data_IF_603962003620
#
_entry.id   IF_603962003620
#
_cell.length_a   1.000
_cell.length_b   1.000
_cell.length_c   1.000
_cell.angle_alpha   90.00
_cell.angle_beta   90.00
_cell.angle_gamma   90.00
#
_symmetry.space_group_name_H-M   'P 1'
#
loop_
_entity.id
_entity.type
_entity.pdbx_description
1 polymer ?
#
# COMPACT_ATOMS: atom_id res chain seq x y z
N UNK A 1 -18.30 5.46 -1.76
CA UNK A 1 -17.24 4.81 -2.94
C UNK A 1 -16.31 3.69 -2.73
N UNK A 2 -16.55 3.17 -4.33
CA UNK A 2 -14.99 2.33 -3.79
C UNK A 2 -13.95 2.82 -4.44
N UNK A 3 -13.00 2.70 -3.21
CA UNK A 3 -11.67 3.16 -3.88
C UNK A 3 -10.73 2.11 -3.22
N UNK A 4 -9.07 2.10 -4.16
CA UNK A 4 -8.41 1.39 -4.35
C UNK A 4 -7.40 2.14 -4.15
N UNK A 5 -6.11 1.71 -3.11
CA UNK A 5 -4.56 2.65 -2.86
C UNK A 5 -3.83 1.55 -2.84
N UNK A 6 -3.32 1.79 -3.58
CA UNK A 6 -2.05 1.47 -4.44
C UNK A 6 -0.80 1.73 -3.91
N UNK A 7 0.14 1.37 -3.34
CA UNK A 7 1.31 2.27 -2.78
C UNK A 7 2.36 1.21 -2.11
N UNK A 8 3.43 1.75 -2.83
CA UNK A 8 4.64 1.07 -1.64
C UNK A 8 5.29 0.90 -0.35
N UNK A 9 4.30 2.12 0.61
CA UNK A 9 4.49 2.31 1.45
C UNK A 9 3.37 2.13 2.43
N UNK A 10 3.76 1.11 3.20
CA UNK A 10 2.52 0.40 4.02
C UNK A 10 3.37 -0.21 5.09
N UNK A 11 2.59 -0.56 6.07
CA UNK A 11 2.62 -1.13 7.27
C UNK A 11 3.55 -2.43 6.74
N UNK A 12 4.53 -2.77 8.02
CA UNK A 12 5.25 -2.10 9.60
C UNK A 12 6.06 -0.81 8.96
N UNK A 13 6.67 -0.65 7.87
CA UNK A 13 7.48 0.93 7.89
C UNK A 13 6.66 1.99 8.75
N UNK A 14 7.57 2.41 9.20
CA UNK A 14 6.93 3.65 9.89
C UNK A 14 8.02 5.08 9.93
N UNK A 15 7.28 5.42 8.49
CA UNK A 15 7.72 6.68 8.41
C UNK A 15 6.53 8.00 8.07
N UNK A 16 7.12 9.52 7.51
CA UNK A 16 5.95 10.10 7.29
C UNK A 16 4.88 9.81 6.32
N UNK A 17 5.07 9.03 5.12
CA UNK A 17 4.55 8.80 4.22
C UNK A 17 3.41 7.74 4.85
N UNK A 18 3.84 6.69 5.55
CA UNK A 18 2.72 5.52 5.91
C UNK A 18 1.93 6.47 6.74
N UNK A 19 2.26 7.56 7.33
CA UNK A 19 1.24 7.91 8.54
C UNK A 19 0.51 8.64 7.94
N UNK A 20 0.68 9.36 6.80
CA UNK A 20 -0.42 9.85 6.08
C UNK A 20 -1.03 9.41 5.13
N UNK A 21 -1.00 8.09 4.73
CA UNK A 21 -1.60 7.60 4.00
C UNK A 21 -2.54 6.37 4.81
N UNK A 22 -1.84 6.06 6.27
CA UNK A 22 -2.97 5.02 7.42
C UNK A 22 -4.08 6.75 7.89
N UNK A 23 -3.67 7.84 7.90
CA UNK A 23 -4.58 8.52 8.26
C UNK A 23 -5.92 9.04 7.26
N UNK A 24 -5.23 9.25 5.94
CA UNK A 24 -6.33 9.35 4.81
C UNK A 24 -7.48 8.00 4.97
N UNK A 25 -6.56 6.92 4.59
CA UNK A 25 -7.59 5.70 4.68
C UNK A 25 -8.18 5.22 5.75
N UNK A 26 -8.02 6.18 7.20
CA UNK A 26 -9.33 5.87 8.42
C UNK A 26 -9.84 7.33 8.46
N UNK A 27 -9.68 8.37 7.31
CA UNK A 27 -10.39 9.51 7.40
C UNK A 27 -11.63 9.58 6.26
N UNK A 28 -11.27 8.97 5.16
CA UNK A 28 -11.79 8.62 3.92
C UNK A 28 -12.94 7.37 4.41
N UNK A 29 -12.67 6.47 5.47
CA UNK A 29 -13.63 5.17 5.58
C UNK A 29 -14.63 6.13 6.51
N UNK A 30 -14.00 6.83 7.11
CA UNK A 30 -14.89 7.48 8.30
C UNK A 30 -16.17 8.35 7.57
N UNK A 31 -15.88 9.14 6.60
CA UNK A 31 -16.63 9.72 5.07
C UNK A 31 -17.65 8.38 4.75
N UNK A 32 -17.45 6.86 5.12
CA UNK A 32 -18.82 6.33 4.14
C UNK A 32 -18.28 6.04 2.89
N UNK A 33 -17.16 6.03 2.73
CA UNK A 33 -16.21 5.07 1.29
C UNK A 33 -15.87 4.06 2.07
N UNK A 34 -15.34 2.94 1.31
CA UNK A 34 -14.83 1.68 1.19
C UNK A 34 -13.44 2.12 0.77
N UNK A 35 -12.74 1.46 1.72
CA UNK A 35 -10.70 1.74 0.78
C UNK A 35 -10.40 0.53 1.36
N UNK A 36 -9.85 -0.28 0.00
CA UNK A 36 -9.05 -1.29 0.03
C UNK A 36 -7.79 -1.03 -0.31
N UNK A 37 -6.70 -1.28 0.68
CA UNK A 37 -5.40 -0.98 0.46
C UNK A 37 -4.45 -2.21 -0.53
N UNK A 38 -3.60 -2.40 -1.45
CA UNK A 38 -2.62 -3.08 -1.87
C UNK A 38 -1.52 -2.43 -1.97
N UNK A 39 -0.69 -3.48 -1.23
CA UNK A 39 0.66 -3.41 -0.83
C UNK A 39 1.64 -4.23 -1.20
N UNK A 40 3.17 -3.91 -1.77
CA UNK A 40 4.30 -5.02 -1.34
C UNK A 40 4.27 -6.17 -0.81
N UNK A 41 3.86 -5.87 0.12
CA UNK A 41 3.99 -7.47 1.42
C UNK A 41 2.70 -8.85 1.56
N UNK A 42 1.52 -8.02 0.51
CA UNK A 42 1.09 -9.21 -0.34
C UNK A 42 1.41 -10.20 -1.37
N UNK A 43 2.09 -10.08 -1.31
CA UNK A 43 2.95 -10.74 -2.40
C UNK A 43 4.45 -10.92 -2.58
N UNK A 44 5.10 -12.07 -3.38
CA UNK A 44 6.58 -12.02 -3.15
C UNK A 44 6.99 -10.78 -3.83
N UNK A 45 8.30 -10.33 -2.80
CA UNK A 45 9.09 -9.06 -2.87
C UNK A 45 10.45 -9.19 -3.23
N UNK A 46 11.25 -8.16 -3.88
CA UNK A 46 12.36 -7.94 -4.13
C UNK A 46 12.75 -6.03 -3.69
N UNK A 47 14.05 -5.97 -3.00
CA UNK A 47 14.37 -5.04 -3.53
C UNK A 47 14.67 -4.49 -4.08
N UNK A 48 14.17 -2.63 -4.91
CA UNK A 48 14.18 -1.94 -5.91
C UNK A 48 15.40 -1.78 -6.19
N UNK A 49 15.48 -1.72 -7.13
CA UNK A 49 17.61 -1.36 -7.64
C UNK A 49 17.30 0.25 -7.32
N UNK A 50 18.31 0.86 -6.61
CA UNK A 50 19.01 1.95 -6.52
C UNK A 50 18.25 2.94 -5.67
N UNK A 51 17.24 1.90 -4.36
CA UNK A 51 16.77 2.83 -3.27
C UNK A 51 16.48 1.20 -2.17
N UNK A 52 17.28 2.16 -1.12
CA UNK A 52 17.21 1.15 0.07
C UNK A 52 15.59 1.39 0.85
N UNK A 53 15.07 -0.01 0.93
CA UNK A 53 14.04 0.03 1.95
C UNK A 53 12.58 -0.04 1.19
N UNK A 54 12.64 -0.07 -0.13
CA UNK A 54 11.73 -0.02 -1.07
C UNK A 54 11.98 -1.58 -1.47
N UNK A 55 10.12 -2.39 -1.19
CA UNK A 55 10.27 -3.61 -1.70
C UNK A 55 9.20 -3.41 -3.03
N UNK A 56 9.56 -4.09 -3.99
CA UNK A 56 8.52 -4.18 -5.07
C UNK A 56 7.99 -5.53 -5.39
N UNK A 57 6.40 -5.80 -5.68
CA UNK A 57 5.55 -6.37 -5.80
C UNK A 57 6.00 -7.43 -6.96
N UNK A 58 6.62 -8.64 -7.27
CA UNK A 58 6.95 -9.76 -8.09
C UNK A 58 5.68 -10.23 -8.24
N UNK A 59 5.61 -9.78 -9.98
CA UNK A 59 4.21 -10.93 -10.66
C UNK A 59 2.96 -10.50 -10.08
N UNK A 60 2.29 -9.38 -9.73
CA UNK A 60 1.27 -9.26 -8.94
C UNK A 60 0.02 -9.23 -9.43
N UNK A 61 0.18 -9.66 -10.67
CA UNK A 61 -1.48 -9.37 -11.60
C UNK A 61 -2.29 -11.01 -11.42
N UNK A 62 -1.72 -11.77 -11.35
CA UNK A 62 -2.49 -12.91 -11.06
C UNK A 62 -3.14 -12.96 -9.71
N UNK A 63 -2.92 -12.46 -8.65
CA UNK A 63 -3.80 -12.03 -7.65
C UNK A 63 -4.34 -10.95 -7.12
N UNK A 64 -4.56 -9.79 -8.11
CA UNK A 64 -4.92 -8.34 -8.12
C UNK A 64 -6.27 -9.16 -9.33
N UNK A 65 -7.28 -9.34 -8.96
CA UNK A 65 -8.31 -9.87 -9.93
C UNK A 65 -9.62 -9.19 -9.04
#
# INVERSE_FOLDING_TARGET
MKIVLITDAWMPQVNGVVTTLVELVRETTLAGHQVSVIEPGMFRTRPCPGYAGIDLAVRPAKRVR
#
